data_IF_465938319509
#
_entry.id   IF_465938319509
#
_cell.length_a   1.000
_cell.length_b   1.000
_cell.length_c   1.000
_cell.angle_alpha   90.00
_cell.angle_beta   90.00
_cell.angle_gamma   90.00
#
_symmetry.space_group_name_H-M   'P 1'
#
loop_
_entity.id
_entity.type
_entity.pdbx_description
1 polymer ?
#
# COMPACT_ATOMS: atom_id res chain seq x y z
N UNK A 1 -5.52 -23.52 8.28
CA UNK A 1 -4.32 -22.89 7.11
C UNK A 1 -3.21 -24.30 7.08
N UNK A 2 -3.88 -24.56 5.11
CA UNK A 2 -3.06 -25.57 4.75
C UNK A 2 -1.71 -24.70 4.64
N UNK A 3 -0.46 -25.47 5.03
CA UNK A 3 0.81 -25.38 4.81
C UNK A 3 1.56 -24.86 3.96
N UNK A 4 0.34 -25.10 2.67
CA UNK A 4 0.83 -24.47 1.30
C UNK A 4 0.74 -22.91 1.46
N UNK A 5 -0.56 -22.91 1.92
CA UNK A 5 -1.18 -20.93 1.48
C UNK A 5 0.07 -20.48 2.70
N UNK A 6 0.53 -20.74 3.97
CA UNK A 6 1.20 -20.45 4.74
C UNK A 6 2.79 -19.69 4.03
N UNK A 7 3.45 -20.70 3.31
CA UNK A 7 4.30 -20.54 2.96
C UNK A 7 3.98 -19.81 1.48
N UNK A 8 3.35 -19.84 1.01
CA UNK A 8 2.85 -18.58 -0.30
C UNK A 8 2.65 -17.28 0.34
N UNK A 9 1.89 -16.94 1.71
CA UNK A 9 1.66 -15.66 2.40
C UNK A 9 3.04 -15.52 2.97
N UNK A 10 4.42 -16.00 3.64
CA UNK A 10 5.52 -15.88 4.20
C UNK A 10 6.51 -15.28 2.86
N UNK A 11 6.11 -16.21 2.05
CA UNK A 11 7.11 -15.97 0.34
C UNK A 11 6.93 -14.34 0.16
N UNK A 12 5.43 -14.03 -0.38
CA UNK A 12 4.96 -13.23 -0.56
C UNK A 12 5.62 -11.48 0.65
N UNK A 13 5.36 -12.03 1.38
CA UNK A 13 5.69 -10.98 2.43
C UNK A 13 7.20 -10.28 2.11
N UNK A 14 7.81 -12.09 2.17
CA UNK A 14 9.69 -11.36 2.37
C UNK A 14 10.20 -10.82 1.28
N UNK A 15 9.09 -11.31 0.01
CA UNK A 15 9.36 -10.47 -1.44
C UNK A 15 9.16 -9.04 -0.97
N UNK A 16 7.75 -8.59 -0.56
CA UNK A 16 7.27 -7.43 -0.38
C UNK A 16 8.55 -6.60 1.02
N UNK A 17 8.79 -7.06 1.75
CA UNK A 17 9.67 -6.36 3.11
C UNK A 17 11.27 -6.14 2.24
N UNK A 18 11.71 -7.13 1.49
CA UNK A 18 12.76 -6.75 0.69
C UNK A 18 12.77 -5.76 -0.17
N UNK A 19 11.69 -5.77 -1.18
CA UNK A 19 11.74 -4.53 -1.69
C UNK A 19 11.15 -3.02 -1.15
N UNK A 20 10.36 -3.16 -0.35
CA UNK A 20 10.19 -2.03 0.53
C UNK A 20 11.43 -1.51 1.13
N UNK A 21 12.18 -2.69 1.90
CA UNK A 21 13.32 -2.25 2.66
C UNK A 21 14.79 -1.64 1.63
N UNK A 22 14.69 -1.61 -0.10
CA UNK A 22 15.77 -1.41 -0.53
C UNK A 22 15.27 -0.08 -0.72
N UNK A 23 14.09 0.24 -1.40
CA UNK A 23 13.60 1.59 -1.35
C UNK A 23 13.69 2.70 -0.08
N UNK A 24 13.17 2.16 1.14
CA UNK A 24 13.90 3.05 2.40
C UNK A 24 15.42 3.37 2.21
N UNK A 25 16.40 2.00 1.80
CA UNK A 25 17.41 2.28 2.42
C UNK A 25 18.23 3.47 1.13
N UNK A 26 18.00 2.88 -0.18
CA UNK A 26 18.37 3.82 -1.08
C UNK A 26 17.57 5.12 -1.03
N UNK A 27 16.63 5.44 -0.22
CA UNK A 27 16.05 6.95 0.13
C UNK A 27 17.10 7.33 1.13
N UNK A 28 17.13 6.66 2.37
CA UNK A 28 17.90 6.91 3.72
C UNK A 28 19.61 7.43 3.13
N UNK A 29 20.58 6.76 2.67
CA UNK A 29 21.57 6.55 1.60
C UNK A 29 22.13 8.15 1.06
N UNK A 30 20.63 8.44 0.68
CA UNK A 30 20.92 9.28 -0.49
C UNK A 30 20.74 10.80 0.55
N UNK A 31 19.80 10.78 1.46
CA UNK A 31 19.34 11.62 2.45
C UNK A 31 20.82 11.99 3.75
N UNK A 32 21.60 11.21 3.83
CA UNK A 32 23.30 11.00 4.33
C UNK A 32 23.79 11.79 3.63
N UNK A 33 23.95 11.79 2.16
CA UNK A 33 24.57 12.46 1.53
C UNK A 33 24.38 13.85 1.31
N UNK A 34 22.94 13.98 0.57
CA UNK A 34 22.73 15.65 0.50
C UNK A 34 22.38 16.13 1.63
N UNK A 35 22.66 15.86 3.06
CA UNK A 35 22.12 16.75 4.28
C UNK A 35 20.38 17.13 4.02
N UNK A 36 19.77 16.99 2.75
CA UNK A 36 18.49 17.49 2.48
C UNK A 36 17.44 16.55 2.26
N UNK A 37 16.64 16.47 2.61
CA UNK A 37 15.32 15.57 2.66
C UNK A 37 14.64 16.00 1.95
N UNK A 38 14.70 15.37 0.35
CA UNK A 38 13.71 15.51 -0.43
C UNK A 38 12.36 14.70 -0.17
N UNK A 39 11.27 16.16 -0.69
CA UNK A 39 9.59 15.69 -0.69
C UNK A 39 9.70 14.01 -1.03
N UNK A 40 9.74 13.86 -2.14
CA UNK A 40 9.76 12.52 -2.82
C UNK A 40 10.48 11.48 -1.90
N UNK A 41 11.71 11.41 -1.74
CA UNK A 41 12.31 10.13 -0.83
C UNK A 41 12.24 10.39 0.36
N UNK A 42 10.89 11.55 1.38
CA UNK A 42 10.46 10.95 2.32
C UNK A 42 9.29 10.42 2.42
N UNK A 43 8.44 10.90 1.54
CA UNK A 43 6.88 10.47 0.84
C UNK A 43 7.74 8.64 0.88
N UNK A 44 8.31 8.39 0.03
CA UNK A 44 8.62 7.13 -0.41
C UNK A 44 9.17 6.11 0.53
N UNK A 45 10.04 6.58 1.69
CA UNK A 45 10.32 6.08 2.67
C UNK A 45 9.56 6.00 3.52
N UNK A 46 8.60 6.96 3.76
CA UNK A 46 7.40 6.61 4.74
C UNK A 46 6.39 5.55 4.68
N UNK A 47 5.99 5.80 3.01
CA UNK A 47 4.94 4.67 2.38
C UNK A 47 6.18 3.37 2.60
N UNK A 48 7.34 2.78 2.16
CA UNK A 48 7.92 1.82 2.62
C UNK A 48 8.15 1.13 4.02
N UNK A 49 8.33 2.46 5.04
CA UNK A 49 8.04 1.81 6.21
C UNK A 49 6.62 1.12 6.50
N UNK A 50 5.85 2.07 6.59
CA UNK A 50 4.48 1.62 6.45
C UNK A 50 3.88 0.39 6.05
N UNK A 51 4.87 -0.06 4.94
CA UNK A 51 4.62 -1.21 4.50
C UNK A 51 5.51 -2.31 4.77
N UNK A 52 6.49 -2.06 5.25
CA UNK A 52 7.14 -3.10 6.03
C UNK A 52 6.26 -3.72 7.38
N UNK A 53 6.36 -2.90 8.25
CA UNK A 53 5.42 -2.78 9.65
C UNK A 53 4.22 -3.66 9.45
N UNK A 54 3.30 -3.44 8.11
CA UNK A 54 2.18 -4.34 7.47
C UNK A 54 2.35 -5.44 7.62
N UNK A 55 3.39 -5.79 6.56
CA UNK A 55 3.96 -7.03 6.22
C UNK A 55 4.10 -7.40 7.68
N UNK A 56 5.40 -7.29 8.09
CA UNK A 56 5.99 -7.85 9.76
C UNK A 56 4.89 -8.31 10.38
N UNK A 57 3.27 -7.35 10.96
CA UNK A 57 2.19 -7.49 11.39
C UNK A 57 1.63 -8.77 11.34
N UNK A 58 1.27 -8.76 9.70
CA UNK A 58 0.84 -10.07 8.99
C UNK A 58 1.72 -11.08 9.51
N UNK A 59 2.65 -11.38 9.09
CA UNK A 59 4.00 -12.25 9.52
C UNK A 59 3.45 -12.74 11.24
N UNK A 60 3.53 -11.84 12.12
CA UNK A 60 3.19 -12.10 13.67
C UNK A 60 1.81 -12.73 13.77
N UNK A 61 1.00 -12.14 13.36
CA UNK A 61 -0.57 -12.58 13.42
C UNK A 61 -0.40 -14.14 13.17
N UNK A 62 0.09 -14.35 11.82
CA UNK A 62 -0.12 -15.90 11.63
C UNK A 62 0.97 -16.88 12.06
N UNK A 63 1.94 -15.98 13.02
CA UNK A 63 2.96 -17.48 13.26
C UNK A 63 2.36 -17.53 14.50
N UNK A 64 1.62 -16.67 15.14
CA UNK A 64 0.98 -16.60 16.62
C UNK A 64 -0.21 -17.28 16.63
N UNK A 65 -1.07 -17.49 14.94
CA UNK A 65 -1.85 -18.11 15.16
C UNK A 65 -1.97 -19.90 15.32
N UNK A 66 -0.37 -19.89 14.21
CA UNK A 66 0.23 -21.21 14.24
C UNK A 66 0.98 -22.19 15.77
N UNK A 67 0.96 -20.76 16.22
CA UNK A 67 2.43 -21.52 17.32
C UNK A 67 2.03 -21.75 18.76
N UNK A 68 0.61 -20.60 19.13
CA UNK A 68 0.61 -20.47 19.99
C UNK A 68 -1.31 -20.12 20.21
N UNK A 69 -2.08 -21.13 19.83
CA UNK A 69 -3.40 -21.05 19.32
C UNK A 69 -4.22 -20.80 21.16
N UNK A 70 -3.60 -20.91 22.19
CA UNK A 70 -4.39 -20.84 22.92
C UNK A 70 -3.91 -19.82 24.23
N UNK A 71 -3.04 -18.99 23.69
CA UNK A 71 -2.48 -17.62 24.15
C UNK A 71 -3.19 -16.58 23.54
N UNK A 72 -3.95 -17.06 22.45
CA UNK A 72 -4.30 -16.15 21.44
C UNK A 72 -5.79 -15.63 21.96
N UNK A 73 -6.34 -16.79 22.71
CA UNK A 73 -7.63 -16.97 23.44
C UNK A 73 -8.22 -15.99 24.02
N UNK A 74 -7.15 -15.56 24.97
CA UNK A 74 -7.28 -14.49 25.93
C UNK A 74 -7.67 -12.91 25.88
N UNK A 75 -7.72 -12.61 24.39
CA UNK A 75 -8.26 -11.76 23.71
C UNK A 75 -7.34 -10.20 23.44
N UNK A 76 -6.54 -10.06 24.94
CA UNK A 76 -5.86 -9.16 24.96
C UNK A 76 -5.18 -8.58 24.10
N UNK A 77 -3.93 -9.44 23.67
CA UNK A 77 -2.91 -9.63 22.40
C UNK A 77 -3.57 -9.43 21.11
N UNK A 78 -5.10 -10.17 21.09
CA UNK A 78 -5.21 -9.87 19.76
C UNK A 78 -6.03 -8.72 18.84
N UNK A 79 -6.05 -7.69 20.65
CA UNK A 79 -7.07 -6.28 20.08
C UNK A 79 -5.78 -5.22 19.95
N UNK A 80 -4.09 -5.74 20.70
CA UNK A 80 -2.99 -5.01 20.13
C UNK A 80 -2.55 -5.40 18.89
N UNK A 81 -2.72 -6.40 18.14
CA UNK A 81 -2.63 -6.66 16.65
C UNK A 81 -3.63 -6.09 15.71
N UNK A 82 -5.00 -5.75 16.65
CA UNK A 82 -5.74 -5.24 15.23
C UNK A 82 -5.92 -3.91 15.37
N UNK A 83 -4.93 -3.33 16.51
CA UNK A 83 -4.63 -1.86 16.94
C UNK A 83 -3.71 -1.79 15.65
N UNK A 84 -2.71 -2.36 15.69
CA UNK A 84 -1.26 -1.86 15.17
C UNK A 84 -1.25 -1.92 13.54
N UNK A 85 -2.70 -3.54 13.14
CA UNK A 85 -2.77 -3.87 11.71
C UNK A 85 -3.82 -2.70 10.78
N UNK A 86 -4.57 -2.51 12.13
CA UNK A 86 -5.41 -0.88 11.48
C UNK A 86 -4.71 0.35 11.11
N UNK A 87 -3.50 0.71 11.87
CA UNK A 87 -2.60 1.67 12.11
C UNK A 87 -1.86 1.90 10.74
N UNK A 88 -1.31 0.90 10.53
CA UNK A 88 -0.57 0.32 9.54
C UNK A 88 -1.11 0.75 8.21
N UNK A 89 -2.14 -0.33 8.22
CA UNK A 89 -2.90 -0.14 7.22
C UNK A 89 -3.17 1.10 6.69
N UNK A 90 -4.20 2.39 7.08
CA UNK A 90 -4.63 3.47 7.37
C UNK A 90 -3.16 4.20 7.26
N UNK A 91 -1.93 4.25 7.91
CA UNK A 91 -0.85 4.68 7.46
C UNK A 91 -0.47 4.41 5.59
N UNK A 92 0.06 3.34 5.15
CA UNK A 92 -0.10 3.18 4.17
C UNK A 92 -1.19 3.48 2.85
N UNK A 93 -1.91 3.36 3.37
CA UNK A 93 -3.21 4.05 2.39
C UNK A 93 -3.23 5.80 2.09
N UNK A 94 -3.29 6.19 3.79
CA UNK A 94 -2.61 7.78 3.34
C UNK A 94 -1.50 8.16 2.93
N UNK A 95 -0.35 7.49 3.06
CA UNK A 95 0.76 7.47 2.25
C UNK A 95 1.01 7.64 0.66
N UNK A 96 0.33 6.29 0.33
CA UNK A 96 0.18 6.12 -0.61
C UNK A 96 -1.38 7.39 -1.80
N UNK A 97 -2.07 8.06 -0.59
CA UNK A 97 -2.84 9.27 -1.67
C UNK A 97 -2.05 10.50 -1.42
N UNK A 98 -0.99 10.75 -0.49
CA UNK A 98 -0.18 11.73 -0.40
C UNK A 98 0.88 11.44 -1.93
N UNK A 99 1.35 10.12 -1.92
CA UNK A 99 2.16 10.06 -3.29
C UNK A 99 1.36 10.08 -4.70
N UNK A 100 -0.02 9.86 -4.74
CA UNK A 100 -0.80 9.72 -5.61
C UNK A 100 -1.14 11.91 -6.31
N UNK A 101 -1.32 12.46 -4.89
CA UNK A 101 -1.77 13.65 -5.32
C UNK A 101 -0.21 14.26 -5.74
N UNK A 102 1.01 13.91 -5.42
CA UNK A 102 2.51 14.52 -5.54
C UNK A 102 2.61 13.92 -7.06
N UNK A 103 2.52 13.14 -7.62
CA UNK A 103 2.71 12.62 -8.73
C UNK A 103 1.78 13.58 -9.19
N UNK A 104 0.46 14.02 -9.58
CA UNK A 104 -0.77 14.12 -10.27
C UNK A 104 -0.14 16.23 -10.38
N UNK A 105 0.94 16.93 -9.34
CA UNK A 105 0.95 18.02 -9.54
C UNK A 105 2.20 18.28 -9.90
N UNK A 106 2.86 17.09 -9.57
CA UNK A 106 4.40 17.06 -10.39
C UNK A 106 4.18 17.01 -12.23
N UNK A 107 3.42 15.81 -12.71
CA UNK A 107 3.95 15.61 -13.99
C UNK A 107 2.50 15.97 -14.77
N UNK A 108 1.49 16.15 -14.20
CA UNK A 108 0.51 16.95 -14.91
C UNK A 108 0.81 18.40 -15.35
N UNK A 109 -0.14 18.62 -16.25
CA UNK A 109 0.41 20.51 -16.93
C UNK A 109 -0.71 20.46 -17.32
N UNK A 110 -1.37 21.43 -16.96
CA UNK A 110 -2.83 22.20 -16.47
C UNK A 110 -2.42 23.87 -16.58
N UNK A 111 -2.89 25.09 -17.40
CA UNK A 111 -2.72 26.33 -17.36
C UNK A 111 -3.76 27.25 -16.55
N UNK A 112 -4.01 26.47 -15.58
CA UNK A 112 -4.75 26.83 -14.07
C UNK A 112 -4.06 27.62 -13.47
N UNK A 113 -4.23 29.05 -12.80
CA UNK A 113 -3.63 29.61 -11.82
C UNK A 113 -3.83 29.10 -10.44
N UNK A 114 -4.31 28.75 -10.13
CA UNK A 114 -4.74 27.62 -8.79
C UNK A 114 -3.28 26.36 -8.89
N UNK A 115 -3.62 26.23 -9.95
CA UNK A 115 -2.98 24.62 -10.34
C UNK A 115 -1.22 25.08 -9.92
N UNK A 116 -0.92 25.90 -10.94
CA UNK A 116 0.49 26.19 -10.58
C UNK A 116 0.95 26.98 -9.47
N UNK A 117 -0.16 27.21 -8.65
CA UNK A 117 0.02 27.88 -7.29
C UNK A 117 0.04 26.64 -6.45
N UNK A 118 -0.10 25.53 -6.30
CA UNK A 118 -0.13 24.47 -5.76
C UNK A 118 0.82 23.33 -6.26
N UNK A 119 1.12 23.45 -7.55
CA UNK A 119 2.19 22.91 -8.07
C UNK A 119 3.55 23.45 -7.65
N UNK A 120 3.85 24.89 -7.18
CA UNK A 120 4.89 25.43 -6.70
C UNK A 120 4.89 25.19 -5.40
N UNK A 121 4.20 24.52 -4.41
CA UNK A 121 4.26 24.90 -3.23
C UNK A 121 4.44 23.00 -2.62
N UNK A 122 3.75 22.20 -3.66
CA UNK A 122 4.00 20.98 -2.87
C UNK A 122 5.02 19.86 -2.09
N UNK A 123 5.94 20.27 -3.01
CA UNK A 123 7.12 19.87 -2.04
C UNK A 123 7.19 20.65 -0.71
N UNK A 124 6.44 21.17 -0.14
CA UNK A 124 6.47 21.58 1.38
C UNK A 124 4.76 21.10 1.76
N UNK A 125 3.95 21.38 1.15
CA UNK A 125 2.87 20.88 1.41
C UNK A 125 2.50 19.47 1.77
N UNK A 126 3.33 18.63 1.21
CA UNK A 126 3.38 17.26 1.56
C UNK A 126 4.45 17.08 2.44
N UNK A 127 5.47 17.25 2.65
CA UNK A 127 6.21 17.12 4.16
C UNK A 127 5.79 17.76 4.93
N UNK A 128 4.71 18.74 5.71
CA UNK A 128 3.51 19.13 6.04
C UNK A 128 2.31 18.00 5.98
N UNK A 129 2.22 17.42 5.56
CA UNK A 129 0.86 16.36 5.38
C UNK A 129 1.21 15.11 6.04
N UNK A 130 3.03 14.64 5.85
CA UNK A 130 2.93 13.20 5.99
C UNK A 130 2.95 13.38 8.28
N UNK A 131 3.10 13.85 8.52
CA UNK A 131 2.99 14.34 10.16
C UNK A 131 1.14 14.00 10.10
N UNK A 132 1.06 15.25 9.46
CA UNK A 132 -1.11 15.35 9.67
C UNK A 132 -1.52 13.84 9.42
N UNK A 133 -1.24 12.75 8.26
CA UNK A 133 -1.55 11.71 8.14
C UNK A 133 -1.23 10.84 9.23
N UNK A 134 0.20 10.77 10.08
CA UNK A 134 0.34 9.61 11.24
C UNK A 134 -1.12 9.98 12.30
N UNK A 135 -1.02 11.58 12.33
CA UNK A 135 -2.21 11.76 13.42
C UNK A 135 -3.72 11.31 13.28
N UNK A 136 -4.04 11.63 11.65
CA UNK A 136 -5.34 11.30 11.69
C UNK A 136 -5.43 9.96 11.59
N UNK A 137 -4.41 9.13 10.84
CA UNK A 137 -4.58 7.28 10.97
C UNK A 137 -4.33 7.18 12.61
N UNK A 138 -3.51 7.36 13.42
CA UNK A 138 -4.04 7.41 15.10
C UNK A 138 -5.12 7.73 15.60
N UNK A 139 -5.84 8.64 15.44
CA UNK A 139 -7.26 9.15 15.47
C UNK A 139 -8.39 8.28 15.62
N UNK A 140 -8.22 7.58 13.66
CA UNK A 140 -8.48 6.59 13.95
C UNK A 140 -8.66 5.54 13.88
N UNK A 141 -7.93 4.95 14.28
CA UNK A 141 -7.31 3.67 14.81
C UNK A 141 -7.46 3.48 16.55
N UNK A 142 -7.43 4.42 17.07
CA UNK A 142 -8.05 4.54 18.65
C UNK A 142 -9.57 4.14 19.24
N UNK A 143 -10.15 4.45 17.89
CA UNK A 143 -11.75 4.12 18.50
C UNK A 143 -12.31 2.37 18.57
N UNK A 144 -11.03 1.72 17.26
CA UNK A 144 -11.53 0.67 17.04
C UNK A 144 -10.76 -0.09 18.03
N UNK A 145 -10.15 -0.08 18.67
CA UNK A 145 -9.84 -1.10 20.22
C UNK A 145 -10.67 -0.71 21.31
N UNK A 146 -11.82 -0.25 21.41
CA UNK A 146 -12.39 -0.15 22.41
C UNK A 146 -13.52 -1.29 21.94
N UNK A 147 -14.58 -0.94 21.10
CA UNK A 147 -15.74 -1.43 20.47
C UNK A 147 -15.58 -2.87 20.00
N UNK A 148 -14.30 -2.80 19.18
CA UNK A 148 -15.10 -4.30 18.15
C UNK A 148 -13.98 -5.50 17.76
N UNK A 149 -13.63 -6.65 18.66
CA UNK A 149 -13.42 -7.41 17.61
C UNK A 149 -13.75 -8.99 18.21
N UNK A 150 -14.06 -9.20 19.89
CA UNK A 150 -13.73 -10.43 20.68
C UNK A 150 -14.83 -11.40 20.10
N UNK A 151 -15.48 -11.24 19.90
CA UNK A 151 -16.85 -12.22 19.34
C UNK A 151 -16.66 -12.45 18.11
N UNK A 152 -16.51 -11.69 16.79
CA UNK A 152 -16.51 -12.16 15.28
C UNK A 152 -15.53 -12.68 15.49
N UNK A 153 -13.88 -12.21 15.52
CA UNK A 153 -12.75 -12.53 15.02
C UNK A 153 -12.67 -14.31 15.79
N UNK A 154 -13.00 -14.16 16.99
CA UNK A 154 -13.44 -15.62 17.55
C UNK A 154 -14.15 -16.62 17.16
N UNK A 155 -15.17 -15.72 16.74
CA UNK A 155 -16.16 -16.75 15.95
C UNK A 155 -15.43 -17.46 14.66
N UNK A 156 -14.94 -16.64 13.55
CA UNK A 156 -14.26 -17.14 12.45
C UNK A 156 -13.07 -17.90 12.82
N UNK A 157 -12.25 -17.77 13.83
CA UNK A 157 -11.02 -19.04 14.27
C UNK A 157 -11.63 -19.78 15.28
N UNK A 158 -12.53 -20.07 16.01
CA UNK A 158 -13.62 -21.28 15.92
C UNK A 158 -14.33 -21.74 15.29
N UNK A 159 -14.92 -21.45 13.90
CA UNK A 159 -15.31 -22.31 12.87
C UNK A 159 -13.82 -22.78 12.12
N UNK A 160 -12.64 -21.90 11.75
CA UNK A 160 -11.65 -22.53 11.05
C UNK A 160 -10.80 -23.67 12.16
N UNK A 161 -11.09 -23.68 13.51
CA UNK A 161 -10.58 -24.46 14.33
C UNK A 161 -11.20 -26.16 14.08
N UNK A 162 -12.56 -26.03 13.91
CA UNK A 162 -13.34 -27.30 14.31
C UNK A 162 -14.15 -27.76 12.64
N UNK A 163 -13.66 -26.49 12.06
CA UNK A 163 -14.25 -27.32 10.64
C UNK A 163 -15.77 -27.11 10.70
N UNK A 164 -16.17 -26.50 11.44
CA UNK A 164 -17.78 -26.78 12.10
C UNK A 164 -18.41 -25.60 10.68
N UNK A 165 -19.88 -25.46 10.39
CA UNK A 165 -21.08 -24.88 10.24
C UNK A 165 -21.36 -24.23 11.40
N UNK A 166 -20.79 -24.07 12.49
CA UNK A 166 -21.12 -23.14 13.61
C UNK A 166 -21.71 -21.63 13.07
N UNK A 167 -23.19 -21.34 13.55
CA UNK A 167 -23.59 -20.02 12.92
C UNK A 167 -23.62 -19.33 14.27
N UNK A 168 -22.10 -18.15 14.25
CA UNK A 168 -22.16 -17.12 14.92
C UNK A 168 -22.86 -15.71 15.53
N UNK A 169 -23.59 -15.88 16.60
CA UNK A 169 -25.37 -14.83 16.50
C UNK A 169 -24.44 -13.62 17.18
N UNK A 170 -23.13 -12.84 15.95
CA UNK A 170 -22.98 -11.50 16.88
C UNK A 170 -23.79 -10.41 16.95
N UNK A 171 -23.72 -9.98 17.92
CA UNK A 171 -24.95 -8.68 17.64
C UNK A 171 -24.72 -7.53 16.65
N UNK A 172 -25.60 -7.92 15.61
CA UNK A 172 -25.29 -7.11 14.44
C UNK A 172 -25.61 -5.67 14.19
N UNK A 173 -26.27 -5.03 14.70
CA UNK A 173 -26.62 -3.80 14.90
C UNK A 173 -24.99 -2.67 15.57
N UNK A 174 -24.82 -3.08 16.43
CA UNK A 174 -23.54 -2.03 16.19
C UNK A 174 -22.23 -2.32 16.12
N UNK A 175 -21.49 -3.58 15.66
CA UNK A 175 -20.31 -4.14 14.55
C UNK A 175 -20.90 -3.61 13.83
N UNK A 176 -22.02 -2.96 12.75
CA UNK A 176 -22.21 -2.55 11.75
C UNK A 176 -22.10 -1.46 11.65
N UNK A 177 -22.35 -0.65 12.69
CA UNK A 177 -22.27 0.75 12.60
C UNK A 177 -20.72 1.27 12.71
N UNK A 178 -19.74 0.73 13.73
CA UNK A 178 -18.50 0.70 13.50
C UNK A 178 -17.32 0.72 12.33
N UNK A 179 -17.69 -0.35 11.76
CA UNK A 179 -17.19 -1.28 10.52
C UNK A 179 -17.58 -0.26 9.24
N UNK A 180 -18.66 0.09 9.30
CA UNK A 180 -19.49 0.89 8.26
C UNK A 180 -18.21 2.70 8.28
N UNK A 181 -18.10 2.78 9.41
CA UNK A 181 -17.40 3.73 9.64
C UNK A 181 -16.28 3.82 9.44
N UNK A 182 -15.31 2.90 9.52
CA UNK A 182 -14.18 2.44 9.37
C UNK A 182 -13.96 2.48 7.66
N UNK A 183 -15.08 1.66 6.88
CA UNK A 183 -14.64 1.77 5.81
C UNK A 183 -15.00 2.93 5.22
N UNK A 184 -15.81 4.34 5.58
CA UNK A 184 -16.17 5.29 4.76
C UNK A 184 -14.99 6.58 5.31
N UNK A 185 -13.98 5.98 6.02
CA UNK A 185 -13.31 6.65 6.17
C UNK A 185 -12.19 6.09 5.46
N UNK A 186 -11.97 4.85 5.30
CA UNK A 186 -10.92 4.82 3.97
C UNK A 186 -11.28 4.68 2.22
N UNK A 187 -12.73 5.18 2.44
CA UNK A 187 -12.80 5.13 1.17
C UNK A 187 -12.65 6.64 0.38
N UNK A 188 -12.11 7.52 1.44
CA UNK A 188 -12.32 9.23 1.32
C UNK A 188 -11.04 9.05 0.76
N UNK A 189 -9.66 8.18 1.19
CA UNK A 189 -8.26 8.79 0.67
C UNK A 189 -8.06 7.80 -0.73
N UNK A 190 -9.15 6.71 -0.54
CA UNK A 190 -9.14 5.91 -2.02
C UNK A 190 -9.73 6.63 -3.04
N UNK A 191 -10.81 7.38 -3.10
CA UNK A 191 -11.54 7.96 -4.01
C UNK A 191 -10.75 9.26 -4.44
N UNK A 192 -9.46 9.99 -3.49
CA UNK A 192 -8.65 11.43 -3.39
C UNK A 192 -7.51 10.66 -4.50
N UNK A 193 -7.76 9.16 -4.57
CA UNK A 193 -5.97 8.89 -4.80
C UNK A 193 -6.41 8.42 -6.22
N UNK A 194 -7.88 7.81 -6.45
CA UNK A 194 -8.37 7.74 -7.61
C UNK A 194 -8.75 8.77 -8.52
N UNK A 195 -9.38 9.53 -8.05
CA UNK A 195 -9.13 11.06 -8.90
C UNK A 195 -7.98 11.68 -9.27
N UNK A 196 -6.81 11.63 -8.18
CA UNK A 196 -5.16 12.07 -8.77
C UNK A 196 -5.16 10.88 -9.90
N UNK A 197 -5.10 9.79 -9.82
CA UNK A 197 -4.21 9.20 -11.14
C UNK A 197 -5.21 9.37 -12.34
N UNK A 198 -6.65 9.62 -12.04
CA UNK A 198 -7.60 9.61 -13.51
C UNK A 198 -7.06 10.91 -14.22
N UNK A 199 -7.02 12.28 -13.38
CA UNK A 199 -6.92 13.55 -13.97
C UNK A 199 -5.03 13.35 -14.45
N UNK A 200 -4.34 12.76 -13.41
CA UNK A 200 -2.84 12.18 -14.29
C UNK A 200 -3.03 11.69 -15.46
N UNK A 201 -3.63 11.00 -15.95
CA UNK A 201 -3.54 9.84 -17.15
C UNK A 201 -4.38 11.34 -18.01
N UNK A 202 -5.26 11.80 -17.72
CA UNK A 202 -6.07 12.51 -18.86
C UNK A 202 -5.43 13.95 -19.15
N UNK A 203 -4.56 14.15 -17.99
CA UNK A 203 -3.17 15.39 -18.33
C UNK A 203 -1.94 14.41 -19.53
N UNK A 204 -1.97 13.84 -19.21
CA UNK A 204 -0.42 12.66 -19.75
C UNK A 204 -1.23 12.50 -21.25
N UNK A 205 -2.52 12.13 -21.68
CA UNK A 205 -3.21 11.82 -22.75
C UNK A 205 -3.52 12.62 -23.60
N UNK A 206 -3.79 13.88 -23.50
CA UNK A 206 -3.93 15.36 -23.53
C UNK A 206 -2.40 15.66 -24.53
N UNK A 207 -1.48 16.13 -23.81
CA UNK A 207 -0.34 16.12 -24.08
C UNK A 207 0.78 15.07 -24.71
N UNK A 208 0.08 13.91 -24.24
CA UNK A 208 0.53 13.23 -25.78
C UNK A 208 -0.20 13.37 -27.12
N UNK A 209 -0.93 13.27 -26.86
CA UNK A 209 -1.89 13.87 -28.49
C UNK A 209 -1.59 15.14 -28.59
N UNK A 210 -1.28 15.88 -27.98
CA UNK A 210 -0.50 17.79 -28.75
C UNK A 210 0.54 17.14 -29.08
N UNK A 211 1.02 16.29 -28.85
CA UNK A 211 2.64 16.14 -28.93
C UNK A 211 3.05 15.04 -30.23
N UNK A 212 2.29 14.17 -30.70
CA UNK A 212 1.68 13.21 -31.51
C UNK A 212 1.29 14.55 -32.81
N UNK A 213 0.42 14.93 -32.38
CA UNK A 213 -0.18 16.21 -33.87
C UNK A 213 0.97 17.27 -33.98
N UNK A 214 1.40 17.66 -33.62
CA UNK A 214 2.54 18.66 -33.81
C UNK A 214 4.02 17.79 -33.77
N UNK A 215 4.03 16.70 -33.91
CA UNK A 215 6.04 15.69 -34.40
C UNK A 215 5.60 15.74 -36.24
N UNK A 216 6.57 16.75 -36.30
CA UNK A 216 7.18 16.69 -37.60
C UNK A 216 7.93 15.60 -37.40
N UNK A 217 7.64 14.34 -38.07
CA UNK A 217 8.20 12.96 -39.04
C UNK A 217 9.06 11.71 -37.83
N UNK A 218 10.02 12.43 -36.58
CA UNK A 218 10.79 11.81 -36.00
C UNK A 218 10.54 11.45 -34.38
N UNK A 219 10.43 9.96 -34.08
CA UNK A 219 9.93 9.76 -32.76
C UNK A 219 10.90 10.12 -32.10
N UNK A 220 10.21 11.44 -31.24
CA UNK A 220 10.94 12.02 -30.39
C UNK A 220 11.33 10.85 -29.07
N UNK A 221 12.90 10.18 -28.46
CA UNK A 221 12.88 9.95 -27.61
C UNK A 221 12.27 10.42 -26.40
N UNK A 222 11.88 11.55 -26.16
CA UNK A 222 10.70 12.27 -25.06
C UNK A 222 9.19 11.56 -24.66
N UNK A 223 9.09 11.29 -25.89
CA UNK A 223 7.17 11.06 -26.34
C UNK A 223 7.37 9.19 -26.00
N UNK A 224 8.59 8.69 -25.81
CA UNK A 224 8.63 7.26 -25.54
C UNK A 224 8.92 6.84 -23.94
N UNK A 225 9.38 7.74 -23.66
CA UNK A 225 9.23 8.18 -21.56
C UNK A 225 8.21 8.30 -20.81
N UNK A 226 7.82 9.77 -21.51
CA UNK A 226 6.27 10.08 -21.09
C UNK A 226 5.01 8.73 -21.86
N UNK A 227 5.36 8.01 -22.71
CA UNK A 227 4.69 6.71 -22.72
C UNK A 227 4.58 5.78 -21.73
N UNK A 228 6.21 5.58 -21.47
CA UNK A 228 6.71 4.47 -20.34
C UNK A 228 5.82 4.58 -18.92
N UNK A 229 6.10 5.89 -18.75
CA UNK A 229 5.60 7.01 -17.16
C UNK A 229 3.99 6.60 -17.39
N UNK A 230 3.17 6.46 -18.57
CA UNK A 230 2.04 6.74 -18.60
C UNK A 230 1.11 5.40 -18.16
N UNK A 231 2.12 3.96 -19.11
CA UNK A 231 2.18 2.54 -18.88
C UNK A 231 2.13 2.31 -16.84
N UNK A 232 3.43 2.77 -16.54
CA UNK A 232 3.51 2.62 -15.03
C UNK A 232 2.66 3.28 -14.19
N UNK A 233 1.61 4.16 -14.53
CA UNK A 233 0.88 5.23 -13.58
C UNK A 233 -0.11 3.96 -14.03
N UNK A 234 -0.91 3.30 -15.30
CA UNK A 234 -1.80 3.02 -15.56
C UNK A 234 -1.89 1.34 -14.36
N UNK A 235 -0.92 0.87 -14.70
CA UNK A 235 -0.59 -0.32 -13.83
C UNK A 235 -0.68 -0.08 -12.15
N UNK A 236 -0.23 1.01 -11.96
CA UNK A 236 -0.06 1.58 -10.57
C UNK A 236 -1.65 1.53 -9.91
N UNK A 237 -2.30 2.17 -11.39
CA UNK A 237 -4.22 2.34 -10.78
C UNK A 237 -4.99 1.71 -10.49
N UNK A 238 -4.75 0.36 -11.50
CA UNK A 238 -5.41 -0.97 -11.60
C UNK A 238 -5.16 -1.99 -10.40
N UNK A 239 -3.69 -2.13 -10.04
CA UNK A 239 -3.82 -2.15 -8.93
C UNK A 239 -3.98 -2.12 -7.84
N UNK A 240 -4.44 -0.27 -7.67
CA UNK A 240 -4.68 -0.14 -6.81
C UNK A 240 -6.52 0.00 -6.59
N UNK A 241 -6.97 -0.10 -7.46
CA UNK A 241 -8.69 -0.30 -8.09
C UNK A 241 -8.42 -1.94 -7.12
N UNK A 242 -7.99 -2.51 -7.78
CA UNK A 242 -8.29 -4.01 -7.04
C UNK A 242 -7.95 -3.87 -5.57
N UNK A 243 -6.53 -3.34 -5.45
CA UNK A 243 -6.58 -3.40 -4.01
C UNK A 243 -7.93 -2.67 -2.76
N UNK A 244 -8.48 -1.88 -3.67
CA UNK A 244 -9.53 -1.03 -2.90
C UNK A 244 -11.27 -2.51 -2.75
N UNK A 245 -10.74 -2.74 -4.07
CA UNK A 245 -12.21 -3.30 -4.46
C UNK A 245 -12.18 -4.63 -3.70
N UNK A 246 -10.99 -5.28 -3.29
CA UNK A 246 -10.33 -6.40 -2.30
C UNK A 246 -10.69 -5.76 -0.57
N UNK A 247 -10.19 -4.64 -0.63
CA UNK A 247 -10.42 -4.87 0.94
C UNK A 247 -12.26 -4.19 1.34
N UNK A 248 -12.73 -3.63 0.44
CA UNK A 248 -14.44 -3.30 0.41
C UNK A 248 -14.82 -4.55 0.30
N UNK A 249 -14.59 -5.78 -0.28
CA UNK A 249 -14.76 -7.31 -0.47
C UNK A 249 -14.74 -8.43 0.94
N UNK A 250 -13.24 -8.09 1.42
CA UNK A 250 -12.58 -8.33 2.87
C UNK A 250 -13.88 -7.87 3.83
N UNK A 251 -14.04 -6.69 3.69
CA UNK A 251 -14.79 -6.28 5.00
C UNK A 251 -16.29 -6.26 4.64
N UNK A 252 -17.07 -6.35 3.65
CA UNK A 252 -18.36 -6.62 3.42
C UNK A 252 -18.54 -8.10 3.81
N UNK A 253 -17.21 -9.04 3.37
CA UNK A 253 -17.83 -10.35 3.27
C UNK A 253 -17.68 -10.78 4.95
N UNK A 254 -17.68 -10.05 6.16
CA UNK A 254 -18.00 -10.18 7.19
C UNK A 254 -19.32 -10.29 7.54
N UNK A 255 -20.25 -9.57 6.61
CA UNK A 255 -21.77 -9.68 6.61
C UNK A 255 -22.50 -11.19 6.10
N UNK A 256 -21.72 -11.84 5.31
CA UNK A 256 -22.27 -12.67 4.79
C UNK A 256 -21.95 -13.54 5.10
N UNK A 257 -23.18 -14.29 5.45
CA UNK A 257 -22.52 -16.18 6.14
C UNK A 257 -21.84 -17.42 5.50
N UNK A 258 -21.29 -17.03 4.72
CA UNK A 258 -20.14 -17.79 3.84
C UNK A 258 -19.07 -17.04 2.85
N UNK A 259 -18.08 -16.52 3.86
CA UNK A 259 -17.07 -15.62 3.72
C UNK A 259 -15.76 -15.97 3.30
N UNK A 260 -15.72 -17.15 4.10
CA UNK A 260 -14.24 -18.16 4.11
C UNK A 260 -13.47 -17.54 2.69
N UNK A 261 -13.74 -17.77 1.66
CA UNK A 261 -12.77 -17.44 0.52
C UNK A 261 -12.57 -15.97 0.50
N UNK A 262 -13.87 -15.17 0.68
CA UNK A 262 -13.79 -13.85 -0.05
C UNK A 262 -12.90 -13.00 1.34
N UNK A 263 -12.27 -13.40 2.64
CA UNK A 263 -11.74 -13.28 3.65
C UNK A 263 -9.99 -14.10 3.15
N UNK A 264 -9.79 -15.12 2.63
CA UNK A 264 -8.66 -15.50 2.42
C UNK A 264 -8.07 -14.44 1.40
N UNK A 265 -8.81 -14.35 -0.01
CA UNK A 265 -8.35 -13.93 -0.97
C UNK A 265 -8.34 -12.27 -1.00
N UNK A 266 -9.68 -11.38 0.46
CA UNK A 266 -9.19 -10.13 0.88
C UNK A 266 -8.06 -10.22 1.17
N UNK A 267 -7.02 -10.93 2.35
CA UNK A 267 -5.98 -11.20 3.03
C UNK A 267 -4.57 -10.96 1.70
N UNK A 268 -4.94 -12.32 0.93
CA UNK A 268 -3.77 -12.62 -0.20
C UNK A 268 -3.73 -11.30 -0.96
N UNK A 269 -4.65 -10.23 -1.31
CA UNK A 269 -4.77 -9.26 -2.62
C UNK A 269 -4.19 -8.12 -1.94
N UNK A 270 -4.23 -8.10 -0.08
CA UNK A 270 -3.36 -6.81 0.80
C UNK A 270 -1.63 -7.72 1.37
N UNK A 271 -1.50 -8.26 1.32
CA UNK A 271 -0.08 -9.04 0.70
C UNK A 271 0.45 -8.86 -0.40
N UNK A 272 -0.37 -8.70 -1.90
CA UNK A 272 -0.02 -8.66 -3.25
C UNK A 272 0.07 -7.23 -3.69
N UNK A 273 -0.45 -6.16 -2.93
CA UNK A 273 -0.91 -4.77 -3.73
C UNK A 273 0.92 -4.42 -2.75
N UNK A 274 1.17 -4.30 -1.41
CA UNK A 274 2.23 -3.91 -1.55
C UNK A 274 3.52 -4.39 -1.26
N UNK A 275 3.38 -5.23 -2.25
CA UNK A 275 4.72 -6.17 -2.92
C UNK A 275 5.03 -5.40 -4.61
N UNK A 276 4.22 -5.51 -4.86
CA UNK A 276 3.40 -5.46 -6.34
C UNK A 276 3.90 -4.15 -6.37
N UNK A 277 3.31 -3.08 -5.71
CA UNK A 277 3.70 -1.50 -5.92
C UNK A 277 4.92 -1.26 -5.64
N UNK A 278 5.81 -1.88 -4.64
CA UNK A 278 7.10 -1.38 -4.55
C UNK A 278 8.40 -1.78 -5.93
N UNK A 279 7.98 -3.18 -6.36
CA UNK A 279 8.42 -2.98 -7.33
C UNK A 279 7.95 -2.29 -8.53
N UNK A 280 7.28 -1.55 -8.79
CA UNK A 280 6.57 -0.90 -9.77
C UNK A 280 7.51 0.90 -9.66
N UNK A 281 7.31 0.73 -8.10
CA UNK A 281 8.42 1.81 -7.58
C UNK A 281 9.74 2.06 -8.11
N UNK A 282 10.41 0.63 -7.83
CA UNK A 282 11.98 0.35 -8.14
C UNK A 282 11.99 0.78 -9.76
N UNK A 283 10.83 0.26 -10.14
CA UNK A 283 11.13 0.33 -11.65
C UNK A 283 10.61 1.95 -12.58
N UNK A 284 10.14 2.48 -12.05
CA UNK A 284 9.54 3.67 -12.56
C UNK A 284 10.27 4.83 -12.30
N UNK A 285 11.44 4.57 -11.02
CA UNK A 285 11.84 5.52 -10.41
C UNK A 285 12.96 5.66 -10.85
N UNK A 286 13.94 6.66 -12.22
CA UNK A 286 15.38 7.00 -12.63
C UNK A 286 16.00 6.14 -11.40
N UNK A 287 16.26 7.13 -10.21
CA UNK A 287 17.06 6.83 -8.92
C UNK A 287 17.40 5.49 -8.50
N UNK A 288 15.81 4.92 -7.77
CA UNK A 288 15.83 3.47 -7.88
C UNK A 288 16.14 2.39 -8.60
N UNK A 289 15.71 2.68 -9.89
CA UNK A 289 16.70 2.06 -10.95
C UNK A 289 17.54 1.79 -10.86
N UNK A 290 18.32 2.91 -11.07
CA UNK A 290 19.98 2.55 -10.90
C UNK A 290 20.83 2.34 -10.03
N UNK A 291 20.47 2.24 -8.82
CA UNK A 291 20.35 2.13 -7.27
C UNK A 291 20.65 0.28 -7.86
N UNK A 292 19.00 -0.36 -8.21
CA UNK A 292 18.95 -1.57 -8.05
C UNK A 292 20.17 -2.27 -8.92
N UNK A 293 19.76 -1.45 -10.11
CA UNK A 293 21.44 -2.09 -11.69
C UNK A 293 22.37 -2.08 -11.13
N UNK A 294 23.01 -1.14 -10.02
CA UNK A 294 24.39 -1.14 -9.41
C UNK A 294 24.59 -2.38 -8.32
N UNK A 295 23.33 -2.75 -7.62
CA UNK A 295 23.57 -3.54 -6.64
C UNK A 295 23.59 -4.86 -7.24
N UNK A 296 23.06 -5.15 -8.57
CA UNK A 296 22.97 -6.33 -8.99
C UNK A 296 24.63 -6.63 -9.78
N UNK A 297 24.81 -5.23 -10.49
CA UNK A 297 26.56 -5.83 -11.18
C UNK A 297 27.05 -6.23 -10.09
N UNK A 298 26.92 -5.46 -8.41
CA UNK A 298 27.86 -5.88 -7.45
C UNK A 298 27.82 -7.07 -7.13
N UNK A 299 26.52 -7.50 -7.01
CA UNK A 299 26.33 -9.19 -6.88
C UNK A 299 27.35 -9.89 -7.75
N UNK A 300 27.25 -9.58 -8.69
CA UNK A 300 27.36 -10.44 -10.03
C UNK A 300 28.65 -10.82 -10.44
N UNK A 301 29.59 -9.16 -9.70
CA UNK A 301 31.39 -9.11 -9.82
C UNK A 301 31.36 -10.74 -8.41
N UNK A 302 30.43 -10.14 -7.44
CA UNK A 302 31.04 -10.90 -6.59
C UNK A 302 30.57 -12.84 -6.80
N UNK A 303 29.83 -12.95 -7.11
CA UNK A 303 29.25 -14.19 -7.60
C UNK A 303 30.61 -14.89 -8.60
N UNK A 304 31.13 -13.78 -9.61
CA UNK A 304 31.64 -14.41 -10.73
C UNK A 304 32.80 -14.87 -10.07
N UNK A 305 33.36 -14.19 -9.02
CA UNK A 305 35.10 -13.97 -8.05
C UNK A 305 35.06 -15.29 -7.25
N UNK A 306 34.07 -15.75 -7.20
CA UNK A 306 33.52 -17.15 -6.14
C UNK A 306 33.89 -18.06 -6.91
N UNK A 307 33.63 -18.21 -8.24
CA UNK A 307 33.54 -19.32 -9.88
C UNK A 307 34.91 -19.35 -9.87
N UNK A 308 35.96 -18.84 -9.73
CA UNK A 308 37.34 -18.94 -9.85
C UNK A 308 38.30 -19.48 -8.57
#
# INVERSE_FOLDING_TARGET
>A
MDTTLMLVAVGEALVGISGNTFIALVNFMGWIKSKKIASMDSILTSLAMSRICLQCIILLDCFIMMRYPDTYNTGKEMRVIDFFWTLTNHLSVWFATCLSIFYFFKIANFFHPLFLWIKWRIDKLILRALPLCCVLSLCFSLPVTENLNDDFRRCVKTKWRINSTLRCNVNKAGHASVKVNLNLVMLFPFSVSLLSFLLLILSLWRHTRQMQLNATGYKDPSTTAHIRAMKAVISFLVLFIAYCLAFLIATSSYFMPESELAVIWGELIALIYPSSHSFILILGNSKLRQASVRVLCKVKAVLKRRNC
#
